data_IF_320000119208
#
_entry.id   IF_320000119208
#
_cell.length_a   1.000
_cell.length_b   1.000
_cell.length_c   1.000
_cell.angle_alpha   90.00
_cell.angle_beta   90.00
_cell.angle_gamma   90.00
#
_symmetry.space_group_name_H-M   'P 1'
#
loop_
_entity.id
_entity.type
_entity.pdbx_description
1 polymer ?
#
# COMPACT_ATOMS: atom_id res chain seq x y z
N UNK A 1 4.21 24.34 -15.21
CA UNK A 1 4.73 23.27 -14.34
C UNK A 1 6.02 22.41 -15.34
N UNK A 2 6.31 21.12 -14.98
CA UNK A 2 7.26 20.50 -16.04
C UNK A 2 6.91 19.79 -16.97
N UNK A 3 5.11 19.03 -16.81
CA UNK A 3 4.50 18.69 -17.76
C UNK A 3 4.52 19.76 -18.75
N UNK A 4 3.68 21.02 -18.37
CA UNK A 4 3.33 22.17 -19.17
C UNK A 4 4.57 22.46 -19.87
N UNK A 5 6.17 22.78 -19.40
CA UNK A 5 6.95 23.06 -20.11
C UNK A 5 7.72 21.83 -21.61
N UNK A 6 7.34 20.66 -20.96
CA UNK A 6 7.68 19.04 -21.76
C UNK A 6 6.12 19.22 -23.08
N UNK A 7 5.32 19.40 -22.81
CA UNK A 7 3.66 19.40 -23.67
C UNK A 7 3.88 20.51 -24.93
N UNK A 8 4.38 22.24 -24.23
CA UNK A 8 4.36 23.46 -24.32
C UNK A 8 2.88 23.47 -24.97
N UNK A 9 2.16 22.89 -23.81
CA UNK A 9 0.57 23.26 -23.86
C UNK A 9 0.32 23.56 -22.83
N UNK A 10 -0.18 25.22 -22.49
CA UNK A 10 -1.01 25.81 -21.96
C UNK A 10 -2.67 25.87 -22.36
N UNK A 11 -3.54 25.30 -22.85
CA UNK A 11 -4.99 25.39 -22.79
C UNK A 11 -5.54 25.03 -21.40
N UNK A 12 -6.54 25.88 -21.31
CA UNK A 12 -7.20 25.37 -20.12
C UNK A 12 -7.72 24.22 -19.95
N UNK A 13 -8.52 23.93 -20.63
CA UNK A 13 -8.57 22.39 -20.78
C UNK A 13 -7.19 21.56 -20.30
N UNK A 14 -6.41 21.61 -20.43
CA UNK A 14 -5.15 20.57 -20.73
C UNK A 14 -4.54 20.71 -19.27
N UNK A 15 -4.78 22.01 -18.90
CA UNK A 15 -4.07 22.71 -17.34
C UNK A 15 -4.92 22.30 -16.50
N UNK A 16 -6.69 22.02 -16.74
CA UNK A 16 -7.57 21.31 -15.84
C UNK A 16 -7.20 20.08 -15.26
N UNK A 17 -7.11 19.33 -16.13
CA UNK A 17 -6.69 17.83 -16.27
C UNK A 17 -5.42 17.51 -15.63
N UNK A 18 -4.48 18.11 -15.65
CA UNK A 18 -3.14 18.11 -14.94
C UNK A 18 -3.27 16.91 -13.76
N UNK A 19 -3.84 17.70 -12.74
CA UNK A 19 -3.81 16.62 -11.66
C UNK A 19 -4.94 15.05 -11.80
N UNK A 20 -5.07 15.00 -12.62
CA UNK A 20 -5.87 13.62 -13.63
C UNK A 20 -4.58 12.82 -13.70
N UNK A 21 -3.53 13.55 -14.37
CA UNK A 21 -2.72 12.70 -15.07
C UNK A 21 -1.99 12.32 -13.97
N UNK A 22 -1.62 13.20 -12.92
CA UNK A 22 -0.65 13.07 -12.13
C UNK A 22 -1.62 11.69 -10.82
N UNK A 23 -2.37 11.93 -10.57
CA UNK A 23 -3.73 11.09 -9.91
C UNK A 23 -3.38 9.40 -10.53
N UNK A 24 -3.63 9.11 -12.02
CA UNK A 24 -3.04 8.37 -12.50
C UNK A 24 -1.90 7.27 -12.82
N UNK A 25 -1.18 7.94 -12.75
CA UNK A 25 0.56 7.91 -12.80
C UNK A 25 0.76 7.36 -11.18
N UNK A 26 0.32 8.21 -10.35
CA UNK A 26 0.83 7.62 -8.88
C UNK A 26 -0.26 6.47 -8.57
N UNK A 27 -1.16 6.01 -9.23
CA UNK A 27 -1.64 4.57 -9.12
C UNK A 27 -0.98 3.75 -9.80
N UNK A 28 -1.13 3.87 -10.73
CA UNK A 28 -0.03 3.28 -11.68
C UNK A 28 1.92 2.72 -10.51
N UNK A 29 1.91 3.50 -10.36
CA UNK A 29 3.54 3.33 -9.25
C UNK A 29 3.14 2.42 -8.36
N UNK A 30 2.37 3.14 -7.57
CA UNK A 30 1.49 2.52 -6.59
C UNK A 30 1.33 1.22 -6.47
N UNK A 31 0.05 0.67 -7.81
CA UNK A 31 -0.13 -0.60 -7.82
C UNK A 31 1.25 -1.57 -8.37
N UNK A 32 2.01 -0.96 -8.71
CA UNK A 32 3.51 -2.22 -9.20
C UNK A 32 4.35 -2.15 -8.30
N UNK A 33 4.50 -0.91 -7.61
CA UNK A 33 5.68 -1.02 -6.34
C UNK A 33 5.45 -1.03 -5.25
N UNK A 34 6.18 -1.79 -4.55
CA UNK A 34 6.13 -2.22 -2.96
C UNK A 34 6.90 -1.44 -2.44
N UNK A 35 7.60 -0.09 -1.78
CA UNK A 35 8.46 0.27 -0.86
C UNK A 35 8.17 -0.17 0.69
N UNK A 36 9.01 -0.47 1.69
CA UNK A 36 8.83 -0.54 3.01
C UNK A 36 8.12 0.61 3.36
N UNK A 37 8.98 1.95 2.94
CA UNK A 37 8.61 3.30 3.39
C UNK A 37 6.74 3.51 2.82
N UNK A 38 6.60 2.83 2.51
CA UNK A 38 4.62 3.04 1.96
C UNK A 38 4.03 2.22 3.05
N UNK A 39 4.87 1.32 4.01
CA UNK A 39 4.77 0.60 5.49
C UNK A 39 4.21 1.47 6.55
N UNK A 40 3.11 1.34 7.11
CA UNK A 40 2.18 2.12 8.31
C UNK A 40 2.14 1.25 9.35
N UNK A 41 1.85 1.94 10.77
CA UNK A 41 1.49 1.45 11.68
C UNK A 41 0.05 1.81 11.93
N UNK A 42 -0.76 1.10 12.19
CA UNK A 42 -2.39 1.45 13.04
C UNK A 42 -2.09 0.45 14.03
N UNK A 43 -2.90 1.34 15.67
CA UNK A 43 -3.19 0.28 16.40
C UNK A 43 -5.01 0.74 16.47
N UNK A 44 -5.76 -0.64 17.09
CA UNK A 44 -6.96 -0.30 17.47
C UNK A 44 -7.15 -1.60 18.89
N UNK A 45 -8.49 -0.80 19.21
CA UNK A 45 -9.06 -1.70 20.64
C UNK A 45 -10.09 -3.11 19.51
N UNK A 46 -9.99 -3.75 20.13
CA UNK A 46 -10.87 -5.56 19.44
C UNK A 46 -12.30 -5.40 20.43
N UNK A 47 -13.27 -5.26 20.11
CA UNK A 47 -13.91 -5.30 20.73
C UNK A 47 -14.23 -6.72 21.43
N UNK A 48 -14.47 -7.24 23.00
CA UNK A 48 -15.05 -8.40 22.96
C UNK A 48 -16.32 -9.02 22.38
N UNK A 49 -15.91 -10.11 22.14
CA UNK A 49 -17.15 -11.16 21.09
C UNK A 49 -17.41 -10.67 19.72
N UNK A 50 -16.76 -9.43 19.32
CA UNK A 50 -17.03 -9.29 17.46
C UNK A 50 -15.93 -9.94 17.16
N UNK A 51 -15.51 -10.49 16.30
CA UNK A 51 -14.92 -10.71 15.27
C UNK A 51 -14.36 -10.07 14.04
N UNK A 52 -15.01 -8.94 14.39
CA UNK A 52 -15.08 -7.76 12.81
C UNK A 52 -14.00 -6.50 13.52
N UNK A 53 -12.93 -6.31 12.83
CA UNK A 53 -11.92 -4.70 12.90
C UNK A 53 -11.80 -4.44 11.63
N UNK A 54 -12.26 -3.00 11.81
CA UNK A 54 -12.23 -1.74 11.01
C UNK A 54 -10.67 -1.75 10.41
N UNK A 55 -10.80 -1.44 8.97
CA UNK A 55 -9.79 -1.41 8.47
C UNK A 55 -9.10 0.27 8.54
N UNK A 56 -8.21 1.01 8.69
CA UNK A 56 -7.66 2.67 8.52
C UNK A 56 -8.10 2.77 6.62
N UNK A 57 -8.76 4.00 6.91
CA UNK A 57 -9.09 4.41 5.76
C UNK A 57 -8.40 4.66 4.77
N UNK A 58 -7.15 4.80 4.57
CA UNK A 58 -5.91 4.45 3.78
C UNK A 58 -5.29 3.49 3.73
N UNK A 59 -5.75 2.01 4.09
CA UNK A 59 -5.26 0.44 3.81
C UNK A 59 -5.42 0.45 2.43
N UNK A 60 -4.79 -0.25 2.02
CA UNK A 60 -4.04 -0.79 0.84
C UNK A 60 -4.03 -2.35 0.78
N UNK A 61 -2.97 -2.95 1.52
CA UNK A 61 -2.82 -4.11 1.74
C UNK A 61 -2.17 -4.45 3.10
N UNK A 62 -2.70 -5.85 3.50
CA UNK A 62 -2.27 -6.18 4.94
C UNK A 62 -0.67 -6.47 4.50
N UNK A 63 0.55 -5.85 5.76
CA UNK A 63 1.63 -6.72 5.96
C UNK A 63 1.27 -7.64 6.91
N UNK A 64 1.32 -7.14 8.21
CA UNK A 64 1.41 -7.86 9.65
C UNK A 64 0.16 -7.45 10.62
N UNK A 65 -0.52 -8.85 10.78
CA UNK A 65 -1.49 -8.30 12.13
C UNK A 65 -0.83 -9.01 13.81
N UNK A 66 -0.84 -7.77 15.11
CA UNK A 66 -0.56 -9.10 16.19
C UNK A 66 -1.58 -8.27 17.39
N UNK A 67 -1.88 -8.79 18.24
CA UNK A 67 -2.69 -8.34 19.34
C UNK A 67 -1.68 -8.37 20.60
N UNK A 68 -1.74 -7.80 21.40
CA UNK A 68 -1.36 -7.72 23.18
C UNK A 68 -2.51 -8.62 24.06
N UNK A 69 -1.99 -9.87 24.44
CA UNK A 69 -2.23 -10.69 25.54
C UNK A 69 -2.26 -10.07 26.89
N UNK A 70 -2.98 -11.31 27.55
CA UNK A 70 -2.90 -10.54 28.79
C UNK A 70 -1.42 -10.66 29.61
N UNK A 71 -0.42 -10.53 29.05
CA UNK A 71 0.76 -10.64 29.44
C UNK A 71 1.55 -9.68 29.21
N UNK A 72 0.90 -8.72 28.79
CA UNK A 72 1.42 -7.62 27.05
C UNK A 72 2.35 -8.00 26.19
N UNK A 73 2.24 -9.35 25.89
CA UNK A 73 3.38 -10.19 24.83
C UNK A 73 2.86 -9.87 23.47
N UNK A 74 3.45 -9.34 22.89
CA UNK A 74 2.99 -9.26 21.27
C UNK A 74 2.86 -11.03 20.43
N UNK A 75 1.81 -11.14 20.04
CA UNK A 75 0.96 -12.52 19.54
C UNK A 75 0.70 -11.72 18.37
N UNK A 76 1.46 -12.77 17.24
CA UNK A 76 1.20 -12.20 15.55
C UNK A 76 0.04 -13.25 14.97
N UNK A 77 -0.92 -12.77 14.57
CA UNK A 77 -1.68 -14.04 13.56
C UNK A 77 -1.53 -14.48 12.67
N UNK A 78 -1.71 -15.39 12.07
CA UNK A 78 -1.95 -15.81 10.77
C UNK A 78 -2.87 -15.41 9.41
N UNK A 79 -2.13 -14.90 8.12
CA UNK A 79 -3.16 -14.44 7.67
C UNK A 79 -4.03 -15.79 6.60
N UNK A 80 -5.57 -15.84 6.66
CA UNK A 80 -5.92 -16.60 6.09
C UNK A 80 -7.12 -16.18 4.94
N UNK A 81 -7.34 -17.46 3.99
CA UNK A 81 -9.04 -17.04 3.54
C UNK A 81 -10.15 -16.61 4.51
N UNK A 82 -10.78 -15.76 4.09
CA UNK A 82 -12.00 -15.65 5.08
C UNK A 82 -12.62 -16.73 5.25
N UNK A 83 -13.12 -17.84 4.16
CA UNK A 83 -14.02 -19.23 4.84
C UNK A 83 -13.23 -20.05 5.59
N UNK A 84 -12.33 -20.11 5.76
CA UNK A 84 -10.94 -20.24 6.65
C UNK A 84 -11.43 -20.33 8.07
N UNK A 85 -11.20 -18.67 7.73
CA UNK A 85 -11.49 -18.27 9.15
C UNK A 85 -13.10 -18.34 9.99
N UNK A 86 -13.87 -18.22 8.86
CA UNK A 86 -15.51 -18.67 9.31
C UNK A 86 -15.58 -20.07 9.56
N UNK A 87 -14.73 -21.28 9.01
CA UNK A 87 -14.64 -22.53 9.32
C UNK A 87 -14.31 -22.91 10.73
N UNK A 88 -13.26 -22.38 10.56
CA UNK A 88 -12.30 -22.39 11.82
C UNK A 88 -13.18 -21.77 13.25
N UNK A 89 -13.84 -20.86 13.31
CA UNK A 89 -14.67 -20.22 14.52
C UNK A 89 -16.29 -20.34 13.74
N UNK A 90 -16.94 -21.37 13.37
CA UNK A 90 -18.07 -21.77 12.95
C UNK A 90 -18.91 -21.29 13.96
N UNK A 91 -18.94 -21.17 15.49
CA UNK A 91 -19.82 -20.63 16.37
C UNK A 91 -19.22 -19.01 16.69
N UNK A 92 -19.80 -18.57 16.24
CA UNK A 92 -19.22 -16.62 16.51
C UNK A 92 -19.54 -16.50 17.35
N UNK A 93 -19.83 -17.17 18.54
CA UNK A 93 -20.29 -16.87 20.32
C UNK A 93 -19.10 -17.46 20.85
N UNK A 94 -18.31 -18.06 20.19
CA UNK A 94 -16.74 -19.12 20.80
C UNK A 94 -16.27 -17.57 20.80
N UNK A 95 -15.33 -17.22 22.16
CA UNK A 95 -14.47 -16.23 22.17
C UNK A 95 -13.15 -16.86 22.80
N UNK A 96 -11.92 -15.84 22.24
CA UNK A 96 -10.80 -16.43 22.52
C UNK A 96 -9.64 -15.47 21.95
N UNK A 97 -8.69 -15.78 22.23
CA UNK A 97 -7.23 -14.72 21.89
C UNK A 97 -7.00 -15.36 20.20
N UNK A 98 -7.09 -14.16 19.51
CA UNK A 98 -7.53 -14.26 17.99
C UNK A 98 -6.41 -15.29 17.66
N UNK A 99 -5.96 -15.98 16.39
CA UNK A 99 -5.15 -16.83 16.28
C UNK A 99 -4.74 -16.32 14.74
N UNK A 100 -5.86 -16.17 14.06
CA UNK A 100 -6.28 -16.36 12.66
C UNK A 100 -6.64 -14.76 11.76
N UNK A 101 -6.55 -14.24 10.79
CA UNK A 101 -7.06 -12.91 10.18
C UNK A 101 -7.38 -12.94 8.72
N UNK A 102 -8.30 -12.31 8.30
CA UNK A 102 -8.96 -12.32 7.19
C UNK A 102 -9.32 -11.15 6.66
N UNK A 103 -9.20 -10.43 5.70
CA UNK A 103 -9.85 -9.48 5.13
C UNK A 103 -11.00 -9.33 4.07
N UNK A 104 -12.22 -9.45 4.94
CA UNK A 104 -13.36 -9.83 5.11
C UNK A 104 -13.92 -9.04 4.03
N UNK A 105 -13.99 -7.55 3.70
CA UNK A 105 -14.11 -6.50 2.59
C UNK A 105 -12.89 -5.44 2.74
N UNK A 106 -13.52 -4.36 1.98
CA UNK A 106 -12.53 -3.10 1.67
C UNK A 106 -12.63 -2.33 3.32
N UNK A 107 -13.22 -2.76 3.78
CA UNK A 107 -13.44 -1.84 5.31
C UNK A 107 -13.09 -2.45 6.66
N UNK A 108 -13.26 -3.68 6.88
CA UNK A 108 -12.88 -4.68 7.57
C UNK A 108 -12.31 -6.19 7.05
N UNK A 109 -11.58 -6.46 8.31
CA UNK A 109 -11.09 -7.14 9.10
C UNK A 109 -12.13 -8.40 9.38
N UNK A 110 -12.01 -9.79 9.38
CA UNK A 110 -12.46 -11.10 10.42
C UNK A 110 -11.14 -12.04 11.15
N UNK A 111 -11.63 -11.68 12.51
CA UNK A 111 -10.68 -12.45 13.27
C UNK A 111 -11.47 -13.61 13.84
N UNK A 112 -10.23 -14.71 14.31
CA UNK A 112 -10.95 -15.91 14.50
C UNK A 112 -9.69 -16.48 15.48
N UNK A 113 -10.33 -17.07 16.85
CA UNK A 113 -11.80 -16.54 17.21
C UNK A 113 -12.30 -15.27 17.39
N UNK A 114 -13.24 -15.22 17.90
CA UNK A 114 -13.86 -13.74 18.46
C UNK A 114 -13.00 -13.11 19.62
N UNK A 115 -12.34 -12.06 19.51
CA UNK A 115 -11.66 -11.67 20.96
C UNK A 115 -12.40 -11.80 22.43
N UNK A 116 -11.82 -12.53 23.28
CA UNK A 116 -12.21 -12.95 24.35
C UNK A 116 -11.96 -11.47 25.80
N UNK A 117 -11.45 -10.12 25.24
CA UNK A 117 -11.53 -9.51 25.59
C UNK A 117 -11.19 -7.95 25.13
N UNK A 118 -11.21 -7.01 25.44
CA UNK A 118 -10.96 -5.96 24.67
C UNK A 118 -9.24 -5.77 24.08
N UNK A 119 -8.57 -6.09 23.78
CA UNK A 119 -7.27 -6.16 23.45
C UNK A 119 -7.00 -5.37 22.76
N UNK A 120 -5.54 -4.63 22.88
CA UNK A 120 -4.80 -3.61 21.72
C UNK A 120 -4.53 -4.67 20.35
N UNK A 121 -5.36 -4.52 19.52
CA UNK A 121 -4.59 -5.03 17.89
C UNK A 121 -3.79 -4.05 17.42
N UNK A 122 -2.67 -4.67 16.48
CA UNK A 122 -1.56 -3.26 15.71
C UNK A 122 -2.14 -4.35 14.39
N UNK A 123 -2.26 -3.46 13.39
CA UNK A 123 -1.73 -3.68 11.83
C UNK A 123 -0.80 -2.62 11.61
N UNK A 124 -0.06 -3.70 10.40
CA UNK A 124 1.14 -3.15 9.70
C UNK A 124 0.50 -3.47 8.07
N UNK A 125 0.46 -2.19 7.71
CA UNK A 125 -0.08 -2.43 5.72
C UNK A 125 1.26 -1.38 5.44
N UNK A 126 0.52 -1.88 4.02
CA UNK A 126 0.88 -0.98 3.15
C UNK A 126 -0.30 0.48 2.81
N UNK A 127 -0.20 1.56 2.58
CA UNK A 127 -0.77 2.41 3.12
C UNK A 127 -0.87 3.49 1.60
N UNK A 128 -2.09 3.82 1.11
CA UNK A 128 -2.12 4.83 0.04
C UNK A 128 -2.04 5.71 0.52
N UNK A 129 -0.89 6.55 0.06
CA UNK A 129 -0.35 8.17 0.40
C UNK A 129 -1.14 8.94 -0.76
N UNK A 130 -1.76 10.15 0.20
CA UNK A 130 -2.00 11.20 -0.48
C UNK A 130 -1.28 11.77 -1.44
N UNK A 131 -2.27 12.14 -2.78
CA UNK A 131 -1.63 12.70 -3.64
C UNK A 131 -1.46 13.79 -3.41
N UNK A 132 -0.07 14.23 -4.55
CA UNK A 132 0.25 15.29 -4.68
C UNK A 132 -0.54 16.50 -4.83
N UNK A 133 -1.61 16.40 -5.77
CA UNK A 133 -2.72 17.15 -6.21
C UNK A 133 -3.89 17.38 -4.85
N UNK A 134 -3.46 16.99 -3.91
CA UNK A 134 -4.63 16.87 -2.90
C UNK A 134 -4.56 18.00 -2.05
N UNK A 135 -3.17 19.09 -1.93
CA UNK A 135 -2.83 20.16 -1.34
C UNK A 135 -2.31 19.81 0.16
N UNK A 136 -2.81 19.09 0.50
CA UNK A 136 -2.43 18.59 2.16
C UNK A 136 -1.15 18.30 2.85
N UNK A 137 -0.07 18.28 1.47
CA UNK A 137 1.33 17.70 1.96
C UNK A 137 2.43 18.91 1.41
N UNK A 138 1.44 20.07 1.15
CA UNK A 138 2.30 21.29 1.10
C UNK A 138 2.91 20.55 -0.63
N UNK A 139 2.15 20.18 -1.47
CA UNK A 139 2.12 19.98 -2.61
C UNK A 139 3.76 18.88 -2.36
N UNK A 140 4.15 18.44 -2.34
CA UNK A 140 5.20 17.51 -2.26
C UNK A 140 5.10 16.11 -1.99
N UNK A 141 5.87 15.39 -2.22
CA UNK A 141 5.11 13.53 -2.30
C UNK A 141 6.86 13.03 -2.16
N UNK A 142 6.81 12.03 -1.54
CA UNK A 142 8.10 11.40 -1.87
C UNK A 142 8.39 10.55 -3.45
N UNK A 143 7.40 10.40 -3.87
CA UNK A 143 7.69 10.53 -5.60
C UNK A 143 8.10 11.49 -5.90
N UNK A 144 7.75 12.72 -5.81
CA UNK A 144 8.19 13.63 -6.41
C UNK A 144 9.35 14.20 -6.06
N UNK A 145 9.99 13.51 -5.12
CA UNK A 145 11.35 14.09 -4.52
C UNK A 145 12.40 12.86 -5.07
N UNK A 146 12.19 11.75 -4.98
CA UNK A 146 12.73 10.49 -4.59
C UNK A 146 12.63 9.38 -5.82
N UNK A 147 11.56 9.86 -6.78
CA UNK A 147 11.22 9.43 -8.04
C UNK A 147 10.68 10.48 -9.10
N UNK A 148 11.16 11.47 -9.12
CA UNK A 148 10.64 12.66 -10.33
C UNK A 148 10.34 12.07 -11.40
N UNK A 149 11.43 11.04 -11.83
CA UNK A 149 11.57 10.86 -13.16
C UNK A 149 10.55 9.60 -13.62
N UNK A 150 10.16 8.87 -12.62
CA UNK A 150 9.40 7.96 -12.92
C UNK A 150 7.94 8.82 -13.22
N UNK A 151 7.68 9.70 -12.16
CA UNK A 151 6.41 10.39 -12.08
C UNK A 151 6.33 11.04 -13.00
N UNK A 152 7.15 11.96 -13.82
CA UNK A 152 7.05 12.78 -15.17
C UNK A 152 6.57 12.24 -16.23
N UNK A 153 7.25 11.19 -16.50
CA UNK A 153 7.48 10.74 -17.60
C UNK A 153 6.00 9.48 -17.76
N UNK A 154 5.47 9.19 -16.94
CA UNK A 154 4.17 8.42 -16.51
C UNK A 154 3.16 9.66 -16.98
N UNK A 155 3.41 10.83 -16.11
CA UNK A 155 2.20 11.59 -16.23
C UNK A 155 2.64 12.50 -18.19
N UNK A 156 3.38 12.19 -18.84
CA UNK A 156 3.70 12.74 -19.97
C UNK A 156 2.98 11.73 -20.55
N UNK A 157 3.15 10.55 -20.36
CA UNK A 157 2.40 9.26 -21.39
C UNK A 157 0.89 10.20 -20.97
N UNK A 158 0.25 9.81 -19.87
CA UNK A 158 -1.07 10.49 -20.13
C UNK A 158 -1.31 11.69 -20.67
N UNK A 159 -0.68 12.36 -20.40
CA UNK A 159 -0.55 14.01 -21.70
C UNK A 159 -0.89 13.98 -22.73
N UNK A 160 0.16 12.83 -23.49
CA UNK A 160 0.31 12.81 -24.77
C UNK A 160 -1.08 11.95 -24.96
N UNK A 161 -1.39 11.20 -24.55
CA UNK A 161 -2.83 10.64 -24.62
C UNK A 161 -4.10 11.08 -24.68
N UNK A 162 -4.03 12.36 -24.01
CA UNK A 162 -5.20 13.01 -23.82
C UNK A 162 -5.05 14.09 -24.98
N UNK A 163 -4.10 14.71 -25.45
CA UNK A 163 -3.79 15.43 -26.65
C UNK A 163 -3.72 14.96 -27.70
N UNK A 164 -3.43 13.35 -28.11
CA UNK A 164 -3.70 12.82 -28.93
C UNK A 164 -2.47 13.01 -30.20
N UNK A 165 -1.35 12.96 -29.15
CA UNK A 165 -0.01 13.40 -29.79
C UNK A 165 0.39 12.83 -30.43
N UNK A 166 1.64 13.17 -30.90
CA UNK A 166 2.56 12.17 -32.16
C UNK A 166 3.25 10.49 -31.35
N UNK A 167 2.29 9.43 -31.89
CA UNK A 167 2.56 8.35 -31.60
C UNK A 167 3.67 8.08 -31.02
N UNK A 168 4.94 7.97 -31.90
CA UNK A 168 6.46 7.90 -31.97
C UNK A 168 6.96 9.03 -30.32
N UNK A 169 6.66 9.88 -29.98
CA UNK A 169 6.61 10.96 -28.88
C UNK A 169 6.11 9.49 -27.58
N UNK A 170 5.21 9.38 -27.70
CA UNK A 170 4.16 8.61 -26.28
C UNK A 170 4.79 7.86 -26.17
N UNK A 171 5.31 6.66 -27.50
CA UNK A 171 5.93 5.77 -27.18
C UNK A 171 7.00 5.56 -26.19
N UNK A 172 7.96 6.71 -26.86
CA UNK A 172 9.43 6.83 -26.05
C UNK A 172 8.82 7.25 -24.75
N UNK A 173 7.76 8.22 -24.23
CA UNK A 173 7.61 8.28 -22.76
C UNK A 173 7.35 7.13 -22.50
N UNK A 174 6.40 6.16 -22.91
CA UNK A 174 6.33 4.72 -22.28
C UNK A 174 7.17 4.20 -21.92
N UNK A 175 8.20 4.25 -23.30
CA UNK A 175 9.86 3.14 -22.32
C UNK A 175 10.23 3.71 -21.53
N UNK A 176 10.69 5.19 -21.48
CA UNK A 176 11.16 5.91 -20.29
C UNK A 176 10.40 5.41 -18.98
N UNK A 177 9.15 5.41 -18.82
CA UNK A 177 8.57 5.42 -17.95
C UNK A 177 8.86 3.90 -17.60
N UNK A 178 8.80 2.78 -18.07
CA UNK A 178 9.22 1.92 -17.73
C UNK A 178 10.56 1.74 -16.90
N UNK A 179 11.21 2.07 -17.79
CA UNK A 179 12.78 1.71 -17.75
C UNK A 179 12.77 2.72 -16.18
N UNK A 180 12.51 3.52 -15.82
CA UNK A 180 11.94 4.56 -14.34
C UNK A 180 11.51 3.35 -13.48
N UNK A 181 10.38 3.34 -13.81
CA UNK A 181 9.76 2.06 -12.92
C UNK A 181 10.36 0.85 -12.47
N UNK A 182 11.71 0.23 -13.80
CA UNK A 182 12.16 -1.30 -13.07
C UNK A 182 13.11 -0.53 -12.32
N UNK A 183 13.62 0.47 -12.46
CA UNK A 183 15.08 1.13 -11.55
C UNK A 183 14.36 1.17 -9.94
N UNK A 184 13.35 1.93 -9.83
CA UNK A 184 12.23 1.80 -8.40
C UNK A 184 11.75 0.51 -8.01
N UNK A 185 11.49 -0.52 -9.00
CA UNK A 185 11.40 -1.95 -8.47
C UNK A 185 12.73 -2.49 -7.56
N UNK A 186 13.42 -2.62 -8.30
CA UNK A 186 14.48 -2.86 -8.11
C UNK A 186 15.09 -2.46 -6.59
N UNK A 187 14.75 -0.87 -6.22
CA UNK A 187 15.40 -0.32 -4.90
C UNK A 187 14.55 -0.60 -4.03
N UNK A 188 13.25 -1.39 -4.45
CA UNK A 188 12.08 -1.68 -3.36
C UNK A 188 12.42 -3.40 -2.93
N UNK A 189 12.83 -4.15 -3.73
CA UNK A 189 13.69 -5.42 -3.51
C UNK A 189 15.10 -5.48 -2.78
N UNK A 190 15.80 -4.46 -3.27
CA UNK A 190 17.36 -4.25 -2.51
C UNK A 190 16.73 -3.94 -1.19
N UNK A 191 16.04 -3.39 -0.44
CA UNK A 191 15.66 -2.97 0.72
C UNK A 191 15.20 -4.08 1.65
N UNK A 192 14.25 -5.15 1.01
CA UNK A 192 14.12 -6.51 1.48
C UNK A 192 15.01 -7.37 1.39
N UNK A 193 15.99 -7.66 0.36
CA UNK A 193 17.16 -8.32 0.56
C UNK A 193 17.91 -8.20 1.69
N UNK A 194 18.19 -6.78 1.70
CA UNK A 194 19.21 -6.42 3.14
C UNK A 194 18.21 -6.60 4.07
N UNK A 195 16.96 -6.31 4.72
CA UNK A 195 16.48 -6.79 5.80
C UNK A 195 16.83 -8.25 6.02
N UNK A 196 16.62 -9.20 5.21
CA UNK A 196 16.71 -10.24 5.14
C UNK A 196 18.25 -11.03 5.84
N UNK A 197 19.89 -10.58 5.04
CA UNK A 197 21.01 -10.16 5.37
C UNK A 197 21.12 -10.02 6.81
N UNK A 198 20.38 -8.86 6.84
CA UNK A 198 20.68 -8.21 8.25
C UNK A 198 20.38 -8.98 9.79
N UNK A 199 19.14 -9.35 9.70
CA UNK A 199 18.38 -10.35 10.59
C UNK A 199 19.19 -10.92 10.80
N UNK A 200 19.68 -11.69 10.08
CA UNK A 200 20.75 -13.13 10.63
C UNK A 200 19.81 -14.35 10.95
N UNK A 201 18.87 -14.69 9.92
CA UNK A 201 18.00 -15.77 10.46
C UNK A 201 18.49 -17.01 10.85
N UNK A 202 19.08 -17.58 12.31
CA UNK A 202 19.52 -18.64 12.35
C UNK A 202 18.87 -19.53 11.69
N UNK A 203 19.42 -20.17 10.48
CA UNK A 203 19.25 -21.69 9.98
C UNK A 203 19.15 -22.57 11.27
N UNK A 204 18.32 -22.92 12.11
CA UNK A 204 18.28 -23.77 12.96
C UNK A 204 18.30 -25.80 12.24
N UNK A 205 19.10 -25.93 12.06
CA UNK A 205 19.45 -27.26 11.26
C UNK A 205 18.01 -28.28 12.05
N UNK A 206 17.32 -28.72 10.76
CA UNK A 206 15.93 -29.69 11.66
C UNK A 206 16.91 -31.17 11.77
N UNK A 207 16.57 -31.52 12.97
CA UNK A 207 16.96 -32.68 13.81
C UNK A 207 15.54 -33.46 13.11
#
# INVERSE_FOLDING_TARGET
TAIQDYTENTESSFVTNLPVFIRLTEERILKQVQLSLFRKNSTALATLGNEYLAAPSDFLAPFSMSFLNASSEKVFLEFKDVNFVQTYNANSATTGDPKYYAQFDVDNFILGPAPSAASQMELHFFYRPVSITAGAGGGTTWLSTDAQLCLLYGCLVEAYTFMKGEPDLQQLYAVRFQEALAALKLLGEADQTQDEYLTGQVIRPRQ
#
